data_IF_994797463346
#
_entry.id   IF_994797463346
#
_cell.length_a   1.000
_cell.length_b   1.000
_cell.length_c   1.000
_cell.angle_alpha   90.00
_cell.angle_beta   90.00
_cell.angle_gamma   90.00
#
_symmetry.space_group_name_H-M   'P 1'
#
loop_
_entity.id
_entity.type
_entity.pdbx_description
1 polymer ?
#
# COMPACT_ATOMS: atom_id res chain seq x y z
N UNK A 1 49.82 46.21 -28.69
CA UNK A 1 48.27 47.19 -28.24
C UNK A 1 47.13 46.95 -29.21
N UNK A 2 46.28 46.83 -29.32
CA UNK A 2 45.46 46.53 -30.00
C UNK A 2 44.82 46.12 -31.16
N UNK A 3 44.00 45.23 -31.34
CA UNK A 3 42.83 44.71 -30.69
C UNK A 3 42.07 43.67 -31.20
N UNK A 4 41.03 43.26 -30.69
CA UNK A 4 40.19 42.15 -31.09
C UNK A 4 39.46 42.29 -32.53
N UNK A 5 39.61 41.50 -34.08
CA UNK A 5 38.93 40.93 -34.98
C UNK A 5 37.53 40.60 -34.53
N UNK A 6 36.00 41.22 -34.97
CA UNK A 6 35.04 40.45 -34.69
C UNK A 6 34.58 39.59 -36.26
N UNK A 7 33.51 39.17 -35.60
CA UNK A 7 32.63 38.53 -36.92
C UNK A 7 32.98 37.33 -37.95
N UNK A 8 32.24 36.03 -38.09
CA UNK A 8 31.11 35.87 -37.73
C UNK A 8 30.65 34.57 -38.43
N UNK A 9 29.42 34.04 -38.42
CA UNK A 9 28.50 33.15 -38.46
C UNK A 9 28.44 32.06 -39.52
N UNK A 10 28.99 31.30 -39.73
CA UNK A 10 28.77 29.87 -40.74
C UNK A 10 27.06 29.18 -39.97
N UNK A 11 26.00 29.05 -40.76
CA UNK A 11 25.32 28.57 -41.72
C UNK A 11 25.48 27.35 -42.07
N UNK A 12 24.82 26.87 -41.12
CA UNK A 12 24.27 25.34 -42.45
C UNK A 12 22.46 25.22 -41.65
N UNK A 13 21.64 25.68 -42.51
CA UNK A 13 20.47 25.45 -42.69
C UNK A 13 20.47 23.70 -43.68
N UNK A 14 19.97 23.17 -43.23
CA UNK A 14 19.10 21.93 -43.67
C UNK A 14 17.20 22.61 -43.35
N UNK A 15 16.53 22.67 -44.48
CA UNK A 15 14.71 22.39 -43.82
C UNK A 15 14.61 21.42 -44.97
N UNK A 16 14.08 20.65 -44.73
CA UNK A 16 12.83 19.95 -45.17
C UNK A 16 12.01 19.30 -44.22
N UNK A 17 10.48 19.46 -43.39
CA UNK A 17 9.35 20.19 -44.81
C UNK A 17 8.84 18.93 -44.68
N UNK A 18 7.47 19.02 -43.54
CA UNK A 18 6.28 18.55 -43.74
C UNK A 18 5.54 18.99 -42.77
N UNK A 19 4.70 19.59 -42.96
CA UNK A 19 3.04 19.76 -42.18
C UNK A 19 2.64 20.17 -40.74
N UNK A 20 3.01 21.10 -40.09
CA UNK A 20 2.35 21.37 -38.80
C UNK A 20 1.87 22.89 -39.46
N UNK A 21 0.44 23.34 -39.39
CA UNK A 21 0.32 24.40 -38.94
C UNK A 21 0.98 25.23 -38.24
N UNK A 22 1.63 26.74 -38.20
CA UNK A 22 1.88 27.24 -36.95
C UNK A 22 1.20 28.00 -36.08
N UNK A 23 1.64 27.01 -35.54
CA UNK A 23 0.69 27.53 -34.09
C UNK A 23 1.57 28.82 -33.57
N UNK A 24 0.14 29.53 -34.02
CA UNK A 24 0.93 30.63 -33.51
C UNK A 24 0.66 31.16 -31.56
N UNK A 25 1.83 31.19 -31.34
CA UNK A 25 2.28 31.13 -29.86
C UNK A 25 2.58 32.38 -29.54
N UNK A 26 1.67 33.30 -29.23
CA UNK A 26 2.03 34.73 -28.65
C UNK A 26 2.91 34.94 -27.25
N UNK A 27 3.55 35.67 -27.29
CA UNK A 27 4.55 35.57 -26.12
C UNK A 27 4.03 36.55 -25.12
N UNK A 28 3.00 36.29 -24.18
CA UNK A 28 2.58 37.23 -23.44
C UNK A 28 2.33 36.77 -21.97
N UNK A 29 2.08 37.80 -20.57
CA UNK A 29 2.28 37.11 -19.72
C UNK A 29 0.31 35.97 -19.07
N UNK A 30 -0.20 36.21 -20.12
CA UNK A 30 -1.81 35.37 -19.79
C UNK A 30 -1.26 33.76 -19.77
N UNK A 31 -0.20 33.31 -21.22
CA UNK A 31 0.37 32.11 -20.45
C UNK A 31 0.74 31.67 -18.82
N UNK A 32 1.45 32.57 -18.59
CA UNK A 32 2.08 32.14 -16.99
C UNK A 32 0.43 31.54 -16.19
N UNK A 33 -0.39 32.38 -16.73
CA UNK A 33 -1.82 32.50 -15.38
C UNK A 33 -2.37 30.78 -16.29
N UNK A 34 -2.34 30.55 -17.41
CA UNK A 34 -3.12 29.29 -17.39
C UNK A 34 -2.31 27.85 -17.47
N UNK A 35 -0.87 27.82 -17.38
CA UNK A 35 0.05 26.75 -16.81
C UNK A 35 -0.37 26.24 -15.46
N UNK A 36 -0.05 27.59 -14.57
CA UNK A 36 -0.53 27.58 -13.32
C UNK A 36 -1.47 27.45 -12.97
N UNK A 37 -2.99 27.49 -13.41
CA UNK A 37 -4.30 26.74 -13.02
C UNK A 37 -4.39 25.74 -13.63
N UNK A 38 -3.85 25.12 -15.09
CA UNK A 38 -3.95 23.86 -14.85
C UNK A 38 -3.08 22.95 -13.65
N UNK A 39 -1.79 23.64 -13.52
CA UNK A 39 -1.61 22.77 -12.25
C UNK A 39 -1.88 22.43 -11.25
N UNK A 40 -2.58 23.79 -10.72
CA UNK A 40 -3.33 24.21 -9.41
C UNK A 40 -4.69 22.90 -9.56
N UNK A 41 -5.07 22.65 -10.87
CA UNK A 41 -6.71 21.96 -10.74
C UNK A 41 -5.69 20.74 -10.84
N UNK A 42 -4.64 20.02 -11.34
CA UNK A 42 -4.13 18.80 -11.12
C UNK A 42 -3.82 18.18 -9.85
N UNK A 43 -3.27 19.24 -9.32
CA UNK A 43 -3.07 19.22 -7.96
C UNK A 43 -4.26 18.47 -6.81
N UNK A 44 -5.04 19.29 -7.03
CA UNK A 44 -6.64 18.92 -6.44
C UNK A 44 -7.00 17.77 -7.01
N UNK A 45 -7.00 16.66 -7.89
CA UNK A 45 -7.33 15.31 -8.18
C UNK A 45 -6.55 14.89 -7.83
N UNK A 46 -5.33 14.52 -7.07
CA UNK A 46 -4.34 13.85 -6.46
C UNK A 46 -4.09 14.01 -5.58
N UNK A 47 -5.35 14.22 -4.20
CA UNK A 47 -5.47 14.82 -3.06
C UNK A 47 -5.84 13.12 -2.36
N UNK A 48 -5.06 12.91 -1.54
CA UNK A 48 -5.11 11.41 -0.57
C UNK A 48 -6.71 11.60 -0.15
N UNK A 49 -7.50 10.37 -0.29
CA UNK A 49 -8.68 10.43 0.37
C UNK A 49 -8.49 10.28 1.66
N UNK A 50 -9.03 11.15 2.11
CA UNK A 50 -8.75 11.12 3.92
C UNK A 50 -9.87 9.91 4.45
N UNK A 51 -9.91 9.08 4.75
CA UNK A 51 -10.54 7.96 5.13
C UNK A 51 -11.57 8.60 6.24
N UNK A 52 -12.74 8.98 5.90
CA UNK A 52 -13.74 9.15 7.11
C UNK A 52 -14.08 8.89 7.96
N UNK A 53 -13.92 9.07 8.83
CA UNK A 53 -13.75 8.56 10.73
C UNK A 53 -14.51 7.53 10.85
N UNK A 54 -15.64 8.04 10.62
CA UNK A 54 -17.15 6.92 10.59
C UNK A 54 -16.75 5.42 10.27
N UNK A 55 -16.46 5.15 9.21
CA UNK A 55 -15.99 3.82 8.43
C UNK A 55 -15.31 2.59 9.20
N UNK A 56 -14.49 2.99 10.73
CA UNK A 56 -14.11 1.99 11.68
C UNK A 56 -14.55 1.86 12.83
N UNK A 57 -15.67 2.59 13.01
CA UNK A 57 -17.12 1.98 13.96
C UNK A 57 -17.73 0.94 13.62
N UNK A 58 -17.57 -0.51 14.39
CA UNK A 58 -17.88 -1.54 14.24
C UNK A 58 -19.13 -1.66 14.54
N UNK A 59 -20.31 -2.01 14.18
CA UNK A 59 -21.53 -1.99 14.72
C UNK A 59 -22.04 -3.74 15.73
N UNK A 60 -22.85 -3.80 16.78
CA UNK A 60 -23.22 -4.97 16.90
C UNK A 60 -23.32 -6.12 15.88
N UNK A 61 -23.95 -5.61 15.22
CA UNK A 61 -24.15 -6.85 13.90
C UNK A 61 -22.65 -7.82 13.44
N UNK A 62 -22.13 -6.42 12.98
CA UNK A 62 -20.56 -7.12 12.67
C UNK A 62 -20.31 -7.89 13.60
N UNK A 63 -20.01 -7.67 15.27
CA UNK A 63 -19.47 -8.53 15.93
C UNK A 63 -20.41 -10.00 15.86
N UNK A 64 -21.31 -9.59 16.10
CA UNK A 64 -22.02 -11.23 15.64
C UNK A 64 -21.76 -12.20 14.55
N UNK A 65 -21.59 -11.48 13.25
CA UNK A 65 -20.95 -12.30 12.05
C UNK A 65 -19.50 -12.30 12.23
N UNK A 66 -18.76 -11.90 12.92
CA UNK A 66 -17.40 -11.64 12.29
C UNK A 66 -16.13 -12.57 14.05
N UNK A 67 -17.15 -13.10 14.98
CA UNK A 67 -17.23 -13.45 16.03
C UNK A 67 -15.94 -12.39 16.72
N UNK A 68 -15.66 -11.39 16.69
CA UNK A 68 -14.63 -10.39 17.36
C UNK A 68 -15.42 -9.63 18.66
N UNK A 69 -14.76 -10.00 19.59
CA UNK A 69 -14.95 -9.35 20.86
C UNK A 69 -14.34 -7.88 21.41
N UNK A 70 -15.37 -7.04 21.29
CA UNK A 70 -15.32 -5.55 21.57
C UNK A 70 -14.45 -5.04 22.62
N UNK A 71 -14.41 -6.05 23.93
CA UNK A 71 -13.91 -6.13 25.37
C UNK A 71 -12.45 -6.24 25.29
N UNK A 72 -12.36 -7.60 24.26
CA UNK A 72 -10.85 -8.03 24.05
C UNK A 72 -10.42 -8.43 22.69
N UNK A 73 -10.06 -6.94 22.44
CA UNK A 73 -9.24 -6.71 20.83
C UNK A 73 -8.43 -7.44 21.41
N UNK A 74 -7.84 -8.11 19.36
CA UNK A 74 -6.42 -8.69 19.27
C UNK A 74 -5.68 -8.18 19.21
N UNK A 75 -4.39 -8.25 19.66
CA UNK A 75 -3.23 -7.88 19.88
C UNK A 75 -2.61 -7.26 18.60
N UNK A 76 -2.47 -8.71 17.48
CA UNK A 76 -1.37 -8.58 16.45
C UNK A 76 -2.25 -9.07 15.37
N UNK A 77 -1.99 -7.91 14.31
CA UNK A 77 -2.54 -8.56 13.01
C UNK A 77 -1.72 -9.34 12.02
N UNK A 78 -2.70 -10.44 11.42
CA UNK A 78 -1.70 -10.65 10.18
C UNK A 78 -2.13 -10.29 8.99
N UNK A 79 -1.50 -9.73 8.59
CA UNK A 79 -1.32 -8.57 7.36
C UNK A 79 -0.83 -9.48 5.70
N UNK A 80 -1.73 -9.80 4.94
CA UNK A 80 -1.27 -10.60 3.66
C UNK A 80 -1.50 -9.68 2.64
N UNK A 81 -0.45 -9.42 1.48
CA UNK A 81 -1.25 -8.31 0.17
C UNK A 81 -1.70 -9.45 -0.82
N UNK A 82 -3.01 -8.63 -1.41
CA UNK A 82 -3.94 -9.85 -2.11
C UNK A 82 -4.03 -9.24 -3.34
N UNK A 83 -3.25 -7.97 -3.55
CA UNK A 83 -3.29 -7.51 -4.81
C UNK A 83 -1.83 -6.63 -5.23
N UNK A 84 -1.74 -6.37 -6.44
CA UNK A 84 -0.47 -5.73 -6.99
C UNK A 84 -0.31 -3.99 -6.41
N UNK A 85 1.01 -3.64 -6.35
CA UNK A 85 0.39 -2.25 -6.38
C UNK A 85 1.23 -1.57 -7.57
N UNK A 86 1.21 -2.14 -8.84
CA UNK A 86 1.03 -1.96 -10.35
C UNK A 86 0.36 -0.99 -10.44
N UNK A 87 0.72 0.09 -11.17
CA UNK A 87 -0.74 1.24 -11.24
C UNK A 87 -1.26 1.45 -10.17
N UNK A 88 -0.13 1.96 -9.03
CA UNK A 88 -1.21 2.55 -7.71
C UNK A 88 0.04 4.00 -7.43
N UNK A 89 -1.01 4.85 -7.23
CA UNK A 89 -0.09 5.78 -6.30
C UNK A 89 1.34 6.03 -5.83
N UNK A 90 2.41 6.69 -5.81
CA UNK A 90 3.66 6.23 -5.05
C UNK A 90 3.73 6.28 -3.54
N UNK A 91 2.66 6.80 -3.46
CA UNK A 91 2.43 6.60 -1.12
C UNK A 91 2.26 5.19 -0.60
N UNK A 92 1.20 4.84 -1.68
CA UNK A 92 1.08 3.88 -1.42
C UNK A 92 2.02 2.10 -1.43
N UNK A 93 2.72 2.59 -2.56
CA UNK A 93 4.20 1.51 -2.88
C UNK A 93 5.25 2.08 -1.76
N UNK A 94 5.60 3.51 -1.04
CA UNK A 94 6.18 3.11 0.01
C UNK A 94 5.53 2.54 1.35
N UNK A 95 4.24 2.74 1.02
CA UNK A 95 3.17 1.82 2.70
C UNK A 95 3.74 0.36 2.70
N UNK A 96 3.40 0.46 1.18
CA UNK A 96 3.40 -1.39 1.55
C UNK A 96 4.94 -2.03 1.42
N UNK A 97 6.56 -1.09 0.89
CA UNK A 97 7.21 -1.03 1.49
C UNK A 97 8.15 -1.06 3.17
N UNK A 98 7.34 0.17 3.69
CA UNK A 98 7.22 0.28 5.03
C UNK A 98 6.82 -0.51 6.21
N UNK A 99 5.23 -1.71 5.43
CA UNK A 99 5.07 -2.79 6.26
C UNK A 99 5.69 -4.02 5.95
N UNK A 100 7.14 -4.09 4.94
CA UNK A 100 7.18 -5.38 4.57
C UNK A 100 6.86 -6.04 3.65
N UNK A 101 5.53 -5.69 2.97
CA UNK A 101 4.56 -6.66 2.30
C UNK A 101 5.24 -6.42 0.48
N UNK A 102 5.94 -6.77 0.09
CA UNK A 102 6.79 -6.63 -1.33
C UNK A 102 6.60 -7.77 -1.88
N UNK A 103 6.37 -8.94 -1.28
CA UNK A 103 5.75 -10.31 -1.77
C UNK A 103 4.51 -10.31 -1.47
N UNK A 104 3.86 -10.65 -2.48
CA UNK A 104 2.28 -11.03 -2.76
C UNK A 104 2.49 -12.46 -1.76
N UNK A 105 1.12 -12.78 -1.24
CA UNK A 105 0.32 -13.85 -0.57
C UNK A 105 1.69 -14.42 0.48
N UNK A 106 2.68 -13.51 1.27
CA UNK A 106 3.13 -13.71 2.17
C UNK A 106 2.96 -12.80 3.37
N UNK A 107 2.30 -14.24 4.36
CA UNK A 107 2.34 -13.53 5.55
C UNK A 107 2.86 -12.42 6.52
N UNK A 108 2.18 -11.35 7.04
CA UNK A 108 3.48 -10.20 8.31
C UNK A 108 2.60 -9.59 9.15
N UNK A 109 3.23 -10.09 10.80
CA UNK A 109 2.80 -9.97 11.58
C UNK A 109 2.96 -8.77 11.72
N UNK A 110 2.07 -7.88 12.58
CA UNK A 110 2.10 -6.15 12.83
C UNK A 110 1.15 -6.03 14.41
N UNK A 111 1.39 -5.09 14.75
CA UNK A 111 1.11 -4.45 16.18
C UNK A 111 -0.42 -3.54 15.67
N UNK A 112 -1.19 -4.05 16.31
CA UNK A 112 -2.84 -3.58 16.54
C UNK A 112 -2.23 -2.27 17.34
N UNK A 113 -1.80 -1.09 17.03
CA UNK A 113 -1.42 -0.14 17.37
C UNK A 113 -2.42 1.39 16.37
N UNK A 114 -2.58 2.87 16.68
CA UNK A 114 -3.33 3.61 16.30
C UNK A 114 -2.65 4.17 14.95
N UNK A 115 -0.63 4.00 14.83
CA UNK A 115 0.36 4.36 14.14
C UNK A 115 -0.13 3.23 12.80
N UNK A 116 0.09 2.21 13.39
CA UNK A 116 0.10 0.90 12.05
C UNK A 116 -1.33 1.02 11.48
N UNK A 117 -2.40 0.99 12.35
CA UNK A 117 -3.83 1.11 11.95
C UNK A 117 -4.08 2.13 10.66
N UNK A 118 -3.27 3.14 11.13
CA UNK A 118 -3.29 4.86 10.07
C UNK A 118 -3.00 3.82 8.60
N UNK A 119 -1.69 3.57 8.74
CA UNK A 119 -1.17 3.10 7.36
C UNK A 119 -1.89 2.03 6.82
N UNK A 120 -2.16 1.19 7.62
CA UNK A 120 -2.72 -0.05 7.09
C UNK A 120 -4.99 0.11 6.66
N UNK A 121 -4.78 1.77 6.85
CA UNK A 121 -6.13 1.80 6.50
C UNK A 121 -6.12 2.72 4.91
N UNK A 122 -4.85 2.86 4.96
CA UNK A 122 -4.47 3.58 3.29
C UNK A 122 -4.25 2.47 2.54
N UNK A 123 -4.24 1.94 2.72
CA UNK A 123 -3.86 0.39 1.87
C UNK A 123 -4.40 -0.89 1.88
N UNK A 124 -6.14 -0.52 2.48
CA UNK A 124 -6.67 -1.54 2.70
C UNK A 124 -7.13 -1.98 1.75
N UNK A 125 -7.01 -1.44 0.59
CA UNK A 125 -7.89 -2.27 -1.00
C UNK A 125 -6.83 -3.39 -1.50
N UNK A 126 -5.74 -2.99 -0.69
CA UNK A 126 -4.55 -3.92 -1.38
C UNK A 126 -4.20 -5.21 -0.75
N UNK A 127 -4.63 -5.22 1.01
CA UNK A 127 -3.92 -6.16 1.86
C UNK A 127 -5.40 -6.98 1.94
N UNK A 128 -5.64 -8.31 3.69
CA UNK A 128 -6.52 -8.73 3.21
C UNK A 128 -5.66 -8.62 4.81
N UNK A 129 -6.48 -8.27 5.95
CA UNK A 129 -6.34 -8.46 7.47
C UNK A 129 -6.41 -9.11 8.02
N UNK A 130 -6.17 -10.27 8.89
CA UNK A 130 -6.55 -11.13 10.07
C UNK A 130 -6.21 -11.49 11.57
N UNK A 131 -7.18 -11.14 12.31
CA UNK A 131 -6.73 -11.41 13.58
C UNK A 131 -5.37 -12.29 13.63
N UNK A 132 -4.58 -12.79 14.48
CA UNK A 132 -3.53 -13.52 14.90
C UNK A 132 -4.42 -14.25 16.30
N UNK A 133 -4.18 -15.56 16.37
CA UNK A 133 -4.91 -16.66 17.05
C UNK A 133 -4.06 -17.42 17.48
N UNK A 134 -3.75 -17.38 18.89
CA UNK A 134 -2.89 -17.94 19.83
C UNK A 134 -3.71 -19.31 20.77
N UNK A 135 -3.87 -20.31 20.09
CA UNK A 135 -4.82 -21.41 20.94
C UNK A 135 -4.11 -21.78 22.02
N UNK A 136 -2.55 -22.22 21.90
CA UNK A 136 -1.87 -22.70 23.42
C UNK A 136 -0.80 -21.52 23.75
N UNK A 137 -1.10 -20.38 23.63
CA UNK A 137 -0.25 -19.63 23.78
C UNK A 137 0.70 -18.76 23.28
N UNK A 138 1.59 -18.44 23.75
CA UNK A 138 3.14 -18.25 22.82
C UNK A 138 4.47 -19.33 22.83
N UNK A 139 4.98 -19.02 21.40
CA UNK A 139 5.84 -20.53 21.54
C UNK A 139 7.08 -19.90 22.63
N UNK A 140 7.43 -20.97 23.57
CA UNK A 140 8.97 -21.41 23.94
C UNK A 140 9.75 -21.57 23.29
N UNK A 141 11.16 -21.21 23.61
CA UNK A 141 12.49 -21.79 22.88
C UNK A 141 12.39 -23.05 22.29
N UNK A 142 11.91 -24.40 22.99
CA UNK A 142 12.06 -25.53 22.24
C UNK A 142 11.11 -25.48 20.65
N UNK A 143 9.93 -24.88 20.51
CA UNK A 143 8.94 -24.82 19.85
C UNK A 143 9.13 -23.83 18.50
N UNK A 144 10.10 -23.30 19.15
CA UNK A 144 10.35 -22.21 17.50
C UNK A 144 10.41 -22.97 15.90
N UNK A 145 11.45 -24.08 15.99
CA UNK A 145 11.09 -24.78 14.67
C UNK A 145 9.91 -25.54 14.29
N UNK A 146 9.03 -25.66 15.23
CA UNK A 146 7.88 -26.61 15.22
C UNK A 146 6.15 -25.45 14.78
N UNK A 147 6.85 -24.27 15.08
CA UNK A 147 5.64 -23.20 14.38
C UNK A 147 5.20 -23.41 13.06
N UNK A 148 3.87 -23.40 12.88
CA UNK A 148 3.33 -22.75 11.68
C UNK A 148 1.63 -22.24 11.87
N UNK A 149 1.60 -21.37 10.68
CA UNK A 149 0.97 -20.11 10.73
C UNK A 149 -0.54 -20.98 9.44
N UNK A 150 -1.43 -21.04 10.20
CA UNK A 150 -2.09 -21.70 9.24
C UNK A 150 -3.25 -20.85 8.50
N UNK A 151 -3.84 -20.84 7.52
CA UNK A 151 -4.41 -20.14 6.55
C UNK A 151 -5.69 -19.51 7.65
N UNK A 152 -6.09 -19.87 8.13
CA UNK A 152 -7.16 -20.10 9.65
C UNK A 152 -6.81 -18.66 10.48
N UNK A 153 -5.32 -18.05 10.17
CA UNK A 153 -4.92 -17.14 11.02
C UNK A 153 -4.39 -17.49 12.77
N UNK A 154 -4.28 -18.83 12.61
CA UNK A 154 -3.81 -19.56 14.09
C UNK A 154 -2.37 -20.37 13.87
N UNK A 155 -1.92 -19.65 15.04
CA UNK A 155 -0.15 -20.03 14.99
C UNK A 155 -0.33 -21.35 16.12
N UNK A 156 0.37 -22.33 15.48
CA UNK A 156 0.43 -23.58 16.02
C UNK A 156 1.65 -23.97 16.57
N UNK A 157 1.48 -24.35 17.98
CA UNK A 157 3.18 -24.34 18.24
C UNK A 157 4.15 -25.75 18.03
N UNK A 158 2.80 -26.63 17.91
CA UNK A 158 3.56 -28.21 17.35
C UNK A 158 2.91 -28.40 16.39
N UNK A 159 3.55 -28.54 14.85
CA UNK A 159 3.48 -28.95 13.67
C UNK A 159 3.45 -30.13 13.68
N UNK A 160 2.37 -31.07 14.15
CA UNK A 160 2.61 -32.61 14.10
C UNK A 160 2.05 -33.13 12.72
N UNK A 161 2.69 -33.33 11.29
CA UNK A 161 2.24 -33.82 10.10
C UNK A 161 2.02 -35.54 10.36
N UNK A 162 1.02 -35.76 11.65
CA UNK A 162 0.82 -36.89 12.09
C UNK A 162 -1.18 -36.66 11.85
N UNK A 163 -1.91 -37.85 11.34
CA UNK A 163 -3.45 -37.51 10.85
C UNK A 163 -3.94 -37.95 12.62
N UNK A 164 -4.75 -36.98 12.28
CA UNK A 164 -5.57 -36.24 13.41
C UNK A 164 -6.00 -38.15 14.29
N UNK A 165 -5.69 -38.70 15.06
CA UNK A 165 -6.58 -39.93 15.80
C UNK A 165 -7.18 -39.26 16.43
N UNK A 166 -8.82 -38.93 16.07
CA UNK A 166 -9.76 -38.71 16.99
C UNK A 166 -10.14 -39.76 17.57
N UNK A 167 -10.06 -39.73 18.72
CA UNK A 167 -10.82 -41.12 19.53
C UNK A 167 -12.15 -40.61 19.56
N UNK A 168 -12.78 -42.11 18.92
CA UNK A 168 -13.89 -42.21 18.74
C UNK A 168 -14.54 -42.40 19.96
N UNK A 169 -15.34 -40.98 20.97
CA UNK A 169 -16.23 -41.24 22.16
C UNK A 169 -17.06 -42.44 21.79
N UNK A 170 -16.57 -43.36 22.63
CA UNK A 170 -17.47 -44.85 22.76
C UNK A 170 -19.16 -44.45 23.38
N UNK A 171 -20.16 -44.69 22.66
CA UNK A 171 -21.56 -44.44 23.15
C UNK A 171 -22.07 -46.02 23.39
#
# INVERSE_FOLDING_TARGET
MHGPCKKTKRTTCWWRGRGKTPFFIPPGPLKRAITTLMAGILRLVAQRPTGRLQVFQASPEDHEKYGGDPQNPHKLHIVTRIKSTRRRPYWEKDIIKMLKLEKAHTPQVHKNIPSVNAKLKVVKHLIRIKPLKLPQGLPTEENMSNTCLKSTGELVVQWHLKPVEQKADEA
#
